data_IF_771025389453
#
_entry.id   IF_771025389453
#
_cell.length_a   1.000
_cell.length_b   1.000
_cell.length_c   1.000
_cell.angle_alpha   90.00
_cell.angle_beta   90.00
_cell.angle_gamma   90.00
#
_symmetry.space_group_name_H-M   'P 1'
#
loop_
_entity.id
_entity.type
_entity.pdbx_description
1 polymer ?
#
# COMPACT_ATOMS: atom_id res chain seq x y z
N UNK A 1 -18.44 4.34 -1.49
CA UNK A 1 -18.11 3.43 -2.39
C UNK A 1 -17.98 2.16 -1.97
N UNK A 2 -19.17 1.38 -2.18
CA UNK A 2 -19.24 -0.58 -2.02
C UNK A 2 -17.93 -1.75 -2.46
N UNK A 3 -17.19 -1.56 -2.44
CA UNK A 3 -16.18 -2.64 -2.93
C UNK A 3 -16.79 -4.48 -3.44
N UNK A 4 -18.13 -4.52 -2.18
CA UNK A 4 -18.68 -5.92 -2.06
C UNK A 4 -19.68 -6.08 -2.79
N UNK A 5 -19.90 -4.66 -2.98
CA UNK A 5 -21.51 -4.23 -3.84
C UNK A 5 -20.69 -4.13 -5.48
N UNK A 6 -19.58 -4.14 -5.53
CA UNK A 6 -18.97 -4.16 -6.75
C UNK A 6 -19.46 -2.88 -7.45
N UNK A 7 -19.35 -1.86 -6.45
CA UNK A 7 -19.62 -0.46 -7.10
C UNK A 7 -18.40 -0.14 -8.40
N UNK A 8 -16.72 -0.63 -7.91
CA UNK A 8 -16.38 -0.11 -8.68
C UNK A 8 -16.27 -0.69 -9.91
N UNK A 9 -17.23 -1.73 -10.61
CA UNK A 9 -17.28 -2.07 -11.76
C UNK A 9 -18.66 -1.43 -12.48
N UNK A 10 -19.41 -0.48 -11.84
CA UNK A 10 -20.67 0.13 -12.95
C UNK A 10 -20.16 1.10 -13.44
N UNK A 11 -21.06 1.19 -14.75
CA UNK A 11 -21.10 2.74 -15.74
C UNK A 11 -20.40 3.74 -14.82
N UNK A 12 -20.79 4.58 -13.92
CA UNK A 12 -20.34 5.45 -13.25
C UNK A 12 -19.18 5.62 -12.86
N UNK A 13 -18.72 4.53 -12.01
CA UNK A 13 -17.26 4.69 -11.87
C UNK A 13 -16.03 4.34 -13.14
N UNK A 14 -16.66 3.17 -13.93
CA UNK A 14 -15.93 3.11 -15.00
C UNK A 14 -15.69 4.40 -15.87
N UNK A 15 -16.85 5.30 -15.87
CA UNK A 15 -16.53 6.63 -16.48
C UNK A 15 -15.44 7.28 -16.12
N UNK A 16 -15.29 7.07 -14.79
CA UNK A 16 -13.78 7.88 -14.17
C UNK A 16 -12.92 6.88 -14.29
N UNK A 17 -12.50 5.60 -13.94
CA UNK A 17 -11.80 4.95 -14.08
C UNK A 17 -11.77 3.18 -14.66
N UNK A 18 -11.17 3.23 -16.38
CA UNK A 18 -12.45 2.08 -16.91
C UNK A 18 -11.68 0.46 -16.73
N UNK A 19 -10.22 0.79 -15.94
CA UNK A 19 -9.87 -0.06 -14.95
C UNK A 19 -10.67 -0.76 -14.11
N UNK A 20 -11.28 -0.37 -13.88
CA UNK A 20 -12.85 -0.36 -12.42
C UNK A 20 -11.78 -1.40 -11.35
N UNK A 21 -10.75 -0.30 -10.88
CA UNK A 21 -9.99 -0.38 -10.16
C UNK A 21 -9.80 0.96 -9.01
N UNK A 22 -10.00 0.89 -7.52
CA UNK A 22 -9.18 1.61 -6.42
C UNK A 22 -8.23 1.46 -6.49
N UNK A 23 -7.00 2.93 -5.92
CA UNK A 23 -7.61 4.07 -5.80
C UNK A 23 -7.81 4.88 -7.21
N UNK A 24 -8.66 5.95 -7.30
CA UNK A 24 -8.44 7.08 -8.21
C UNK A 24 -8.71 8.63 -7.76
N UNK A 25 -7.95 9.11 -8.27
CA UNK A 25 -8.41 10.81 -7.89
C UNK A 25 -8.73 11.57 -8.81
N UNK A 26 -9.76 12.67 -8.51
CA UNK A 26 -10.07 13.84 -9.69
C UNK A 26 -9.38 14.79 -9.28
N UNK A 27 -8.80 15.29 -10.43
CA UNK A 27 -8.24 16.47 -9.33
C UNK A 27 -9.11 17.82 -9.29
N UNK A 28 -8.86 19.19 -8.88
CA UNK A 28 -9.99 20.37 -8.77
C UNK A 28 -9.45 20.92 -10.57
N UNK A 29 -8.51 20.42 -11.59
CA UNK A 29 -9.31 20.86 -12.80
C UNK A 29 -9.56 19.60 -13.95
N UNK A 30 -9.88 18.87 -12.87
CA UNK A 30 -10.94 17.66 -13.81
C UNK A 30 -10.00 16.49 -13.97
N UNK A 31 -8.26 16.38 -13.89
CA UNK A 31 -7.64 15.26 -14.38
C UNK A 31 -8.05 14.05 -13.41
N UNK A 32 -8.05 12.39 -14.39
CA UNK A 32 -8.05 11.35 -13.33
C UNK A 32 -6.31 10.92 -13.70
N UNK A 33 -6.35 10.78 -12.32
CA UNK A 33 -5.02 10.04 -11.55
C UNK A 33 -5.29 8.66 -11.02
N UNK A 34 -4.59 7.33 -11.54
CA UNK A 34 -5.07 6.42 -10.58
C UNK A 34 -3.77 5.62 -10.84
N UNK A 35 -3.97 4.20 -9.58
CA UNK A 35 -2.76 3.73 -9.23
C UNK A 35 -2.16 4.68 -8.11
N UNK A 36 -2.18 3.58 -7.25
CA UNK A 36 -1.61 4.55 -5.88
C UNK A 36 -0.49 5.00 -5.36
N UNK A 37 0.48 4.85 -6.28
CA UNK A 37 1.87 5.70 -6.68
C UNK A 37 1.71 6.40 -7.04
N UNK A 38 1.22 6.74 -8.10
CA UNK A 38 1.21 7.83 -8.71
C UNK A 38 0.44 8.78 -8.54
N UNK A 39 -0.62 8.61 -7.68
CA UNK A 39 -1.82 9.18 -6.97
C UNK A 39 -1.15 10.22 -5.74
N UNK A 40 -0.07 9.07 -4.44
CA UNK A 40 0.70 10.17 -3.96
C UNK A 40 2.02 10.60 -4.31
N UNK A 41 2.63 10.03 -5.66
CA UNK A 41 3.51 10.97 -6.16
C UNK A 41 3.13 12.35 -6.17
N UNK A 42 2.07 12.67 -7.04
CA UNK A 42 1.16 13.92 -7.44
C UNK A 42 1.18 14.79 -6.03
N UNK A 43 0.23 14.06 -5.33
CA UNK A 43 -0.24 14.58 -3.43
C UNK A 43 1.32 15.32 -2.86
N UNK A 44 2.41 14.21 -3.32
CA UNK A 44 3.33 15.03 -2.43
C UNK A 44 4.12 15.98 -3.19
N UNK A 45 4.08 16.30 -3.97
CA UNK A 45 3.70 17.21 -5.08
C UNK A 45 3.75 18.78 -4.99
N UNK A 46 2.15 18.26 -4.47
CA UNK A 46 1.39 19.28 -4.52
C UNK A 46 1.45 19.73 -2.97
N UNK A 47 1.82 19.05 -2.13
CA UNK A 47 1.80 19.52 -0.76
C UNK A 47 3.06 20.69 -0.60
N UNK A 48 2.94 21.48 0.37
CA UNK A 48 3.63 22.54 0.76
C UNK A 48 4.86 21.73 0.95
N UNK A 49 5.94 22.09 0.42
CA UNK A 49 7.68 21.78 0.50
C UNK A 49 8.30 21.27 2.03
N UNK A 50 7.98 22.41 3.03
CA UNK A 50 8.05 21.68 4.05
C UNK A 50 7.95 20.50 5.04
N UNK A 51 6.88 19.35 4.25
CA UNK A 51 6.38 18.57 4.72
C UNK A 51 6.99 17.32 4.20
N UNK A 52 8.33 17.56 3.31
CA UNK A 52 9.18 16.53 2.93
C UNK A 52 8.64 15.14 2.49
N UNK A 53 7.20 15.10 1.82
CA UNK A 53 6.95 13.61 1.62
C UNK A 53 7.59 13.33 0.30
N UNK A 54 8.40 13.71 -0.38
CA UNK A 54 9.08 13.33 -1.44
C UNK A 54 10.88 13.62 -1.28
N UNK A 55 11.35 12.80 -1.49
CA UNK A 55 12.97 13.38 -1.76
C UNK A 55 13.48 14.30 -2.77
N UNK A 56 14.94 14.60 -2.42
CA UNK A 56 15.37 15.70 -3.36
C UNK A 56 16.18 15.12 -4.25
N UNK A 57 16.85 14.13 -3.92
CA UNK A 57 17.75 13.59 -4.85
C UNK A 57 17.30 13.28 -5.61
N UNK A 58 17.71 12.44 -7.02
CA UNK A 58 17.76 11.89 -7.65
C UNK A 58 17.65 10.43 -7.32
N UNK A 59 18.83 10.00 -6.97
CA UNK A 59 18.87 8.65 -5.97
C UNK A 59 18.28 8.64 -4.84
N UNK A 60 17.60 9.49 -3.80
CA UNK A 60 16.52 8.49 -2.52
C UNK A 60 15.29 8.49 -3.76
N UNK A 61 14.74 9.28 -4.15
CA UNK A 61 13.69 9.25 -5.32
C UNK A 61 13.58 7.70 -6.12
N UNK A 62 14.56 7.41 -6.44
CA UNK A 62 14.77 6.17 -7.10
C UNK A 62 14.76 4.71 -5.63
N UNK A 63 15.45 5.31 -4.39
CA UNK A 63 15.30 4.60 -3.37
C UNK A 63 13.70 3.97 -3.32
N UNK A 64 13.41 5.18 -2.94
CA UNK A 64 11.63 5.44 -2.58
C UNK A 64 10.78 4.85 -3.48
N UNK A 65 10.84 4.80 -4.83
CA UNK A 65 10.05 3.79 -5.91
C UNK A 65 10.75 2.85 -6.10
N UNK A 66 11.93 2.41 -5.71
CA UNK A 66 11.88 0.38 -5.43
C UNK A 66 10.91 0.37 -3.94
N UNK A 67 11.47 1.08 -3.14
CA UNK A 67 10.52 0.30 -2.08
C UNK A 67 9.44 0.36 -1.64
N UNK A 68 8.80 1.62 -2.87
CA UNK A 68 6.97 1.91 -3.28
C UNK A 68 6.58 0.13 -3.52
N UNK A 69 7.23 -0.05 -4.93
CA UNK A 69 7.15 -0.93 -5.50
C UNK A 69 7.35 -2.25 -5.27
N UNK A 70 8.22 -2.69 -4.16
CA UNK A 70 8.31 -3.73 -3.45
C UNK A 70 6.96 -3.94 -2.29
N UNK A 71 6.40 -2.55 -1.46
CA UNK A 71 5.22 -2.80 -0.93
C UNK A 71 4.28 -3.13 -1.82
N UNK A 72 3.82 -2.45 -2.97
CA UNK A 72 2.73 -2.32 -4.01
C UNK A 72 2.68 -3.69 -4.82
N UNK A 73 3.65 -4.02 -5.39
CA UNK A 73 3.63 -4.94 -6.51
C UNK A 73 3.93 -6.50 -5.52
N UNK A 74 4.78 -6.45 -4.55
CA UNK A 74 5.47 -7.86 -3.94
C UNK A 74 4.62 -8.28 -2.86
N UNK A 75 4.46 -6.70 -1.66
CA UNK A 75 3.63 -7.28 -0.42
C UNK A 75 2.44 -7.21 -0.47
N UNK A 76 1.97 -6.13 -1.68
CA UNK A 76 0.35 -6.07 -1.55
C UNK A 76 0.24 -7.15 -2.66
N UNK A 77 -0.27 -7.02 -3.60
CA UNK A 77 -0.37 -7.55 -4.90
C UNK A 77 -0.35 -9.43 -5.07
N UNK A 78 0.91 -9.52 -4.84
CA UNK A 78 1.69 -10.79 -5.11
C UNK A 78 1.57 -11.41 -4.07
N UNK A 79 1.53 -10.61 -2.66
CA UNK A 79 1.58 -11.19 -1.33
C UNK A 79 0.27 -11.53 -0.54
N UNK A 80 -0.13 -10.59 -0.15
CA UNK A 80 -1.42 -10.40 0.39
C UNK A 80 -2.71 -10.62 -0.16
N UNK A 81 -2.90 -10.12 -0.95
CA UNK A 81 -3.99 -10.10 -1.93
C UNK A 81 -3.89 -11.95 -2.54
N UNK A 82 -3.21 -12.62 -2.29
CA UNK A 82 -3.20 -13.83 -3.07
C UNK A 82 -3.60 -14.65 -1.32
N UNK A 83 -3.15 -13.99 -0.13
CA UNK A 83 -3.12 -14.58 1.13
C UNK A 83 -5.11 -14.55 1.22
N UNK A 84 -5.53 -13.30 1.13
CA UNK A 84 -6.53 -12.61 1.79
C UNK A 84 -7.71 -13.21 0.41
N UNK A 85 -7.29 -13.15 -0.60
CA UNK A 85 -9.05 -13.02 -1.42
C UNK A 85 -8.23 -13.98 -2.56
N UNK A 86 -7.80 -15.37 -2.46
CA UNK A 86 -6.89 -16.00 -3.70
C UNK A 86 -8.55 -16.73 -4.74
N UNK A 87 -9.62 -16.83 -3.91
CA UNK A 87 -11.22 -16.79 -4.83
C UNK A 87 -11.05 -16.07 -5.88
N UNK A 88 -11.05 -14.45 -6.18
CA UNK A 88 -10.60 -13.88 -7.04
C UNK A 88 -9.51 -14.39 -8.29
N UNK A 89 -8.96 -15.60 -7.67
CA UNK A 89 -7.85 -15.77 -9.37
C UNK A 89 -8.34 -16.90 -9.68
N UNK A 90 -8.79 -18.04 -8.61
CA UNK A 90 -9.46 -19.38 -9.20
C UNK A 90 -10.49 -19.83 -8.34
N UNK A 91 -10.97 -20.83 -8.98
CA UNK A 91 -12.18 -21.12 -8.05
C UNK A 91 -12.00 -22.79 -7.67
N UNK A 92 -11.46 -23.82 -7.86
CA UNK A 92 -10.65 -24.70 -7.47
C UNK A 92 -10.12 -24.23 -6.11
N UNK A 93 -10.58 -25.16 -4.75
CA UNK A 93 -10.07 -25.01 -3.71
C UNK A 93 -8.43 -25.24 -3.62
N UNK A 94 -7.86 -26.46 -4.20
CA UNK A 94 -6.40 -26.45 -4.04
C UNK A 94 -5.74 -25.78 -5.22
N UNK A 95 -5.91 -25.29 -5.81
CA UNK A 95 -5.65 -23.95 -6.72
C UNK A 95 -5.21 -22.44 -5.58
N UNK A 96 -6.28 -22.26 -4.72
CA UNK A 96 -6.19 -21.10 -3.50
C UNK A 96 -5.82 -21.49 -2.41
N UNK A 97 -6.10 -22.52 -2.29
CA UNK A 97 -4.78 -23.08 -1.37
C UNK A 97 -3.24 -22.81 -1.21
N UNK A 98 -2.88 -23.35 -3.08
CA UNK A 98 -1.18 -23.07 -3.15
C UNK A 98 -0.97 -21.69 -3.44
N UNK A 99 -2.03 -20.86 -4.18
CA UNK A 99 -1.96 -18.95 -3.96
C UNK A 99 -1.85 -18.69 -2.77
N UNK A 100 -2.32 -19.12 -1.61
CA UNK A 100 -2.40 -18.42 -0.66
C UNK A 100 -1.20 -18.68 0.24
N UNK A 101 -0.78 -20.21 -0.09
CA UNK A 101 1.08 -20.50 0.29
C UNK A 101 2.24 -19.88 -0.40
N UNK A 102 1.78 -19.75 -1.75
CA UNK A 102 2.57 -19.04 -2.55
C UNK A 102 2.46 -17.16 -1.64
N UNK A 103 2.04 -16.30 -1.45
CA UNK A 103 1.54 -15.69 -1.22
C UNK A 103 2.00 -14.94 -0.03
N UNK A 104 2.04 -16.28 0.85
CA UNK A 104 2.46 -15.98 2.58
C UNK A 104 4.22 -16.16 2.80
N UNK A 105 4.55 -16.62 1.12
CA UNK A 105 6.20 -16.56 1.27
C UNK A 105 6.80 -15.08 0.99
N UNK A 106 5.89 -14.97 -0.28
CA UNK A 106 6.21 -13.76 -1.07
C UNK A 106 5.79 -12.57 0.41
N UNK A 107 5.01 -12.51 1.23
CA UNK A 107 4.76 -11.85 2.15
C UNK A 107 6.15 -11.70 3.24
N UNK A 108 6.53 -12.77 3.91
CA UNK A 108 7.46 -12.98 4.71
C UNK A 108 8.84 -12.98 3.84
N UNK A 109 8.93 -12.83 2.78
CA UNK A 109 10.47 -12.48 2.12
C UNK A 109 10.43 -10.90 1.98
N UNK A 110 9.09 -10.43 1.44
CA UNK A 110 9.05 -9.15 0.77
C UNK A 110 9.24 -8.40 2.56
N UNK A 111 8.40 -8.99 4.00
CA UNK A 111 8.68 -8.50 5.55
C UNK A 111 10.49 -8.13 5.08
N UNK A 112 11.08 -9.46 5.23
CA UNK A 112 12.70 -9.14 5.78
C UNK A 112 13.11 -8.44 5.19
N UNK A 113 12.85 -8.21 3.67
CA UNK A 113 13.75 -7.19 3.35
C UNK A 113 13.25 -5.74 3.51
N UNK A 114 11.75 -5.39 3.39
CA UNK A 114 11.25 -3.88 3.90
C UNK A 114 11.80 -3.48 5.41
N UNK A 115 11.87 -4.54 6.22
CA UNK A 115 12.77 -4.53 7.58
C UNK A 115 14.23 -4.14 7.33
N UNK A 116 15.19 -4.74 6.94
CA UNK A 116 16.09 -4.19 6.51
C UNK A 116 16.26 -2.73 5.82
N UNK A 117 15.48 -2.58 5.03
CA UNK A 117 14.91 -1.13 4.38
C UNK A 117 14.68 0.16 5.41
N UNK A 118 13.65 -0.43 6.36
CA UNK A 118 13.29 0.32 7.80
C UNK A 118 14.61 0.32 8.33
N UNK A 119 15.46 -0.60 8.77
CA UNK A 119 16.92 -0.68 9.44
C UNK A 119 16.68 -0.25 10.75
N UNK A 120 17.27 1.28 11.49
CA UNK A 120 17.22 1.68 12.87
C UNK A 120 16.49 3.31 12.69
N UNK A 121 15.88 3.31 11.11
CA UNK A 121 15.08 4.37 11.01
C UNK A 121 13.86 4.78 11.35
N UNK A 122 13.24 5.82 12.07
CA UNK A 122 11.84 6.14 12.15
C UNK A 122 10.83 6.12 10.73
N UNK A 123 11.14 5.93 9.70
CA UNK A 123 10.74 5.88 8.52
C UNK A 123 11.60 5.96 6.89
N UNK A 124 11.13 4.86 5.90
CA UNK A 124 11.38 4.31 4.89
C UNK A 124 12.48 5.24 4.57
N UNK A 125 12.11 6.54 4.13
CA UNK A 125 13.24 7.28 3.52
C UNK A 125 13.53 8.60 4.94
N UNK A 126 13.68 7.98 5.95
CA UNK A 126 15.16 8.85 6.74
C UNK A 126 13.48 10.16 7.19
N UNK A 127 12.91 10.25 6.73
CA UNK A 127 11.45 11.14 7.15
C UNK A 127 10.46 10.27 6.26
N UNK A 128 8.71 10.71 7.31
CA UNK A 128 7.58 10.05 6.63
C UNK A 128 7.27 11.12 5.05
N UNK A 129 7.23 10.05 4.55
CA UNK A 129 6.82 9.94 3.21
C UNK A 129 5.54 9.27 2.50
N UNK A 130 5.58 9.24 1.62
CA UNK A 130 4.97 8.28 0.64
C UNK A 130 4.94 6.93 0.66
N UNK A 131 6.11 6.33 0.62
CA UNK A 131 6.68 5.00 1.11
C UNK A 131 5.96 4.26 2.58
N UNK A 132 5.80 5.04 3.31
CA UNK A 132 5.61 5.29 5.03
C UNK A 132 3.78 4.69 4.52
N UNK A 133 3.19 5.83 3.88
CA UNK A 133 1.88 5.41 3.58
C UNK A 133 1.60 3.86 3.26
N UNK A 134 2.40 3.81 2.17
CA UNK A 134 2.49 1.97 1.49
C UNK A 134 2.50 1.39 2.53
N UNK A 135 3.18 1.42 3.22
CA UNK A 135 3.63 0.24 4.60
C UNK A 135 2.57 0.10 5.15
N UNK A 136 2.20 1.59 6.02
CA UNK A 136 0.68 1.46 6.50
C UNK A 136 -0.50 0.65 6.37
N UNK A 137 -0.81 0.50 5.05
CA UNK A 137 -1.71 -0.05 4.59
C UNK A 137 -1.93 -1.25 4.40
N UNK A 138 -0.79 -1.50 4.51
CA UNK A 138 -0.06 -2.97 3.85
C UNK A 138 0.41 -3.63 4.96
N UNK A 139 1.37 -3.34 5.50
CA UNK A 139 1.82 -4.07 7.33
C UNK A 139 0.47 -4.08 8.21
N UNK A 140 -1.02 -3.37 8.15
CA UNK A 140 -2.21 -3.71 8.30
C UNK A 140 -2.84 -4.83 8.30
N UNK A 141 -2.31 -5.62 7.07
CA UNK A 141 -2.89 -7.21 6.74
C UNK A 141 -2.45 -7.38 7.26
N UNK A 142 -1.23 -7.60 8.03
CA UNK A 142 -0.49 -8.82 8.62
C UNK A 142 -1.30 -9.58 10.06
N UNK A 143 -2.34 -8.18 10.36
CA UNK A 143 -3.16 -8.81 11.39
C UNK A 143 -4.13 -9.69 11.27
N UNK A 144 -5.14 -9.52 10.39
CA UNK A 144 -6.11 -10.11 9.99
C UNK A 144 -5.21 -11.45 8.82
N UNK A 145 -4.49 -12.08 8.65
CA UNK A 145 -3.96 -12.79 7.93
C UNK A 145 -2.95 -13.89 8.71
N UNK A 146 -2.92 -13.53 10.36
CA UNK A 146 -2.07 -14.32 11.10
C UNK A 146 -0.75 -14.34 11.07
N UNK A 147 -0.32 -13.21 10.22
CA UNK A 147 1.52 -13.20 9.60
C UNK A 147 2.16 -12.48 10.58
N UNK A 148 3.14 -13.00 11.28
CA UNK A 148 4.09 -12.04 12.71
C UNK A 148 4.89 -11.14 11.37
N UNK A 149 4.71 -9.51 12.61
CA UNK A 149 5.38 -8.63 12.09
C UNK A 149 6.77 -8.69 12.85
N UNK A 150 8.04 -8.49 12.43
CA UNK A 150 8.91 -8.68 13.13
C UNK A 150 9.07 -7.35 14.34
N UNK A 151 9.70 -7.23 15.65
CA UNK A 151 9.36 -6.61 16.64
C UNK A 151 9.59 -5.01 16.32
N UNK A 152 10.51 -4.81 15.30
CA UNK A 152 10.84 -3.37 14.02
C UNK A 152 9.57 -3.00 13.64
N UNK A 153 9.00 -3.49 12.42
CA UNK A 153 8.10 -3.78 11.94
C UNK A 153 6.83 -3.56 12.53
N UNK A 154 6.74 -4.01 13.75
CA UNK A 154 5.50 -3.95 14.13
C UNK A 154 5.48 -2.33 15.76
N UNK A 155 6.70 -2.26 15.87
CA UNK A 155 6.94 -0.39 16.59
C UNK A 155 6.76 -0.08 15.33
N UNK A 156 7.50 0.12 13.79
CA UNK A 156 6.89 0.90 12.79
C UNK A 156 5.18 1.05 13.08
N UNK A 157 4.45 0.17 12.72
CA UNK A 157 3.57 0.18 12.53
C UNK A 157 2.61 0.79 13.74
N UNK A 158 3.02 0.71 14.65
CA UNK A 158 2.82 1.26 15.63
C UNK A 158 3.02 2.67 15.46
N UNK A 159 3.80 3.50 15.03
CA UNK A 159 4.93 4.45 15.13
C UNK A 159 3.45 5.33 14.07
N UNK A 160 3.24 4.60 12.41
CA UNK A 160 2.28 4.82 11.80
C UNK A 160 0.78 5.07 12.04
N UNK A 161 0.61 3.93 12.73
CA UNK A 161 -1.37 3.98 12.92
C UNK A 161 -1.15 5.56 14.60
N UNK A 162 -0.03 5.69 15.33
CA UNK A 162 -0.13 6.94 16.04
C UNK A 162 -0.55 8.26 14.97
N UNK A 163 -0.08 8.87 13.97
CA UNK A 163 -0.12 9.42 13.34
C UNK A 163 -1.32 10.28 13.38
N UNK A 164 -2.00 11.45 13.50
CA UNK A 164 -3.35 12.32 13.68
C UNK A 164 -4.03 12.17 12.11
N UNK A 165 -3.21 11.80 11.07
CA UNK A 165 -3.85 11.82 9.75
C UNK A 165 -4.41 9.97 9.71
N UNK A 166 -3.67 9.00 10.21
CA UNK A 166 -4.01 8.04 10.22
C UNK A 166 -5.09 7.21 11.62
N UNK A 167 -5.22 8.10 12.56
CA UNK A 167 -6.27 7.68 13.19
C UNK A 167 -7.38 8.40 12.90
N UNK A 168 -7.52 9.61 11.73
CA UNK A 168 -8.85 9.90 11.13
C UNK A 168 -9.08 9.24 10.26
N UNK A 169 -8.53 8.22 9.40
CA UNK A 169 -9.07 7.31 8.31
C UNK A 169 -10.09 6.23 9.09
N UNK A 170 -8.97 5.88 10.15
CA UNK A 170 -9.17 4.51 11.26
C UNK A 170 -10.61 4.98 12.27
N UNK A 171 -10.70 6.27 12.42
CA UNK A 171 -12.19 6.59 12.83
C UNK A 171 -13.40 6.28 11.98
N UNK A 172 -12.89 7.04 10.26
CA UNK A 172 -14.07 6.81 9.53
C UNK A 172 -14.12 5.48 8.85
N UNK A 173 -13.93 4.67 8.77
CA UNK A 173 -13.75 3.07 8.76
C UNK A 173 -14.43 2.07 9.33
#
# INVERSE_FOLDING_TARGET
>A
MNLKAQDHKKPEFLRINPKGKVPALVTERGDVLTEFPAICYWLANMAPAERKLWPDTLIEQTHTLSTLDLIVATLHMRGFTLVRVPQRFHSDPGAQEALSAFGRSEVTAGLDVLDRILGEQDYLAGNFGIADCAAFYCLAWAEPTGIALSPRLAAYLHRLRARPAAQRIRASA
#
